data_IF_515611842833
#
_entry.id   IF_515611842833
#
_cell.length_a   1.000
_cell.length_b   1.000
_cell.length_c   1.000
_cell.angle_alpha   90.00
_cell.angle_beta   90.00
_cell.angle_gamma   90.00
#
_symmetry.space_group_name_H-M   'P 1'
#
loop_
_entity.id
_entity.type
_entity.pdbx_description
1 polymer ?
#
# COMPACT_ATOMS: atom_id res chain seq x y z
N UNK A 1 -8.18 25.42 18.13
CA UNK A 1 -8.05 24.63 18.44
C UNK A 1 -7.75 23.40 17.22
N UNK A 2 -6.92 22.68 16.79
CA UNK A 2 -6.88 21.56 15.80
C UNK A 2 -7.55 20.17 16.16
N UNK A 3 -8.27 19.70 15.74
CA UNK A 3 -9.07 18.44 16.28
C UNK A 3 -8.39 17.65 15.19
N UNK A 4 -7.62 16.25 15.94
CA UNK A 4 -7.33 15.46 14.83
C UNK A 4 -8.58 14.35 14.33
N UNK A 5 -8.58 14.66 13.44
CA UNK A 5 -9.83 13.51 13.14
C UNK A 5 -9.03 12.58 11.79
N UNK A 6 -9.29 11.37 12.22
CA UNK A 6 -8.85 9.80 11.78
C UNK A 6 -7.20 10.03 11.77
N UNK A 7 -6.88 10.76 12.98
CA UNK A 7 -5.23 10.86 12.57
C UNK A 7 -4.69 10.03 13.97
N UNK A 8 -3.89 9.25 13.90
CA UNK A 8 -3.72 8.23 14.70
C UNK A 8 -2.05 8.05 15.22
N UNK A 9 -1.55 9.04 14.34
CA UNK A 9 0.23 9.07 14.78
C UNK A 9 0.55 10.19 15.48
N UNK A 10 0.59 9.83 17.23
CA UNK A 10 1.22 10.33 18.50
C UNK A 10 1.56 11.81 18.16
N UNK A 11 3.34 11.67 17.69
CA UNK A 11 4.18 12.30 17.15
C UNK A 11 3.82 13.29 16.28
N UNK A 12 2.80 12.90 15.46
CA UNK A 12 2.26 13.92 14.52
C UNK A 12 0.93 15.17 15.17
N UNK A 13 0.69 13.98 16.23
CA UNK A 13 -0.71 15.05 17.06
C UNK A 13 0.25 15.96 17.95
N UNK A 14 1.26 15.79 18.48
CA UNK A 14 1.86 16.51 19.35
C UNK A 14 3.23 17.65 18.68
N UNK A 15 3.42 17.71 17.96
CA UNK A 15 4.55 18.30 16.83
C UNK A 15 3.67 19.10 16.69
N UNK A 16 3.08 18.56 15.65
CA UNK A 16 1.73 19.64 15.29
C UNK A 16 0.67 20.38 15.59
N UNK A 17 1.25 20.62 16.87
CA UNK A 17 -0.23 20.88 18.18
C UNK A 17 -1.54 20.99 17.85
N UNK A 18 -1.72 19.86 17.65
CA UNK A 18 -3.02 19.09 17.47
C UNK A 18 -3.82 18.98 19.22
N UNK A 19 -5.28 18.90 19.38
CA UNK A 19 -5.68 18.85 20.50
C UNK A 19 -5.44 17.03 20.83
N UNK A 20 -4.79 16.95 22.04
CA UNK A 20 -4.47 15.32 22.78
C UNK A 20 -5.16 16.14 24.08
N UNK A 21 -5.79 14.67 24.55
CA UNK A 21 -6.46 14.72 25.88
C UNK A 21 -5.28 14.10 26.89
N UNK A 22 -4.70 13.89 27.62
CA UNK A 22 -3.71 13.78 28.42
C UNK A 22 -4.42 12.62 29.21
N UNK A 23 -3.73 11.08 29.45
CA UNK A 23 -4.02 10.35 29.76
C UNK A 23 -2.88 8.90 29.90
N UNK A 24 -1.78 9.94 30.00
CA UNK A 24 -0.71 9.08 30.38
C UNK A 24 -0.16 8.59 31.05
N UNK A 25 -0.51 9.45 32.58
CA UNK A 25 -0.68 8.91 33.68
C UNK A 25 -1.19 7.07 34.37
N UNK A 26 -1.47 6.64 33.09
CA UNK A 26 -1.94 5.78 33.10
C UNK A 26 -1.26 4.26 32.62
N UNK A 27 -0.56 4.91 32.49
CA UNK A 27 0.62 3.77 32.20
C UNK A 27 1.14 3.00 33.00
N UNK A 28 1.37 3.79 33.92
CA UNK A 28 1.67 2.60 35.38
C UNK A 28 0.73 1.92 35.82
N UNK A 29 -0.56 1.98 35.16
CA UNK A 29 -1.41 1.16 35.85
C UNK A 29 -1.61 0.48 35.04
N UNK A 30 -1.63 0.58 33.61
CA UNK A 30 -0.90 -0.75 32.35
C UNK A 30 -0.24 -1.80 33.13
N UNK A 31 1.13 -1.08 32.60
CA UNK A 31 2.23 -1.54 33.34
C UNK A 31 1.46 -2.91 34.38
N UNK A 32 0.94 -2.34 35.24
CA UNK A 32 0.67 -3.31 36.66
C UNK A 32 -0.21 -4.30 36.49
N UNK A 33 -1.18 -3.73 35.48
CA UNK A 33 -2.58 -4.98 35.34
C UNK A 33 -2.13 -6.40 34.09
N UNK A 34 -0.96 -6.54 33.81
CA UNK A 34 -0.53 -7.60 33.52
C UNK A 34 0.01 -7.71 32.23
N UNK A 35 1.14 -8.79 32.45
CA UNK A 35 1.76 -8.63 30.71
C UNK A 35 1.62 -8.86 29.49
N UNK A 36 0.37 -9.49 29.65
CA UNK A 36 -0.54 -9.53 28.11
C UNK A 36 -1.91 -9.14 28.18
N UNK A 37 -1.88 -7.58 27.64
CA UNK A 37 -3.78 -6.52 27.64
C UNK A 37 -3.73 -6.65 26.52
N UNK A 38 -5.28 -7.06 26.46
CA UNK A 38 -5.98 -7.29 25.24
C UNK A 38 -7.25 -6.77 25.23
N UNK A 39 -7.27 -5.40 24.25
CA UNK A 39 -8.28 -4.21 24.24
C UNK A 39 -9.41 -4.44 23.39
N UNK A 40 -10.55 -5.22 23.49
CA UNK A 40 -11.53 -5.62 22.67
C UNK A 40 -12.88 -5.47 22.58
N UNK A 41 -13.35 -3.73 22.30
CA UNK A 41 -13.94 -3.11 22.22
C UNK A 41 -14.13 -1.16 22.49
N UNK A 42 -14.73 -0.19 21.70
CA UNK A 42 -15.12 -0.22 20.62
C UNK A 42 -14.65 0.24 19.76
N UNK A 43 -14.90 0.94 18.43
CA UNK A 43 -14.60 1.40 17.68
C UNK A 43 -14.42 2.78 17.45
N UNK A 44 -13.28 3.55 17.06
CA UNK A 44 -13.11 4.74 17.40
C UNK A 44 -12.71 5.20 18.77
N UNK A 45 -12.47 4.46 19.40
CA UNK A 45 -12.17 4.70 20.82
C UNK A 45 -10.52 4.81 21.47
N UNK A 46 -9.75 5.56 20.07
CA UNK A 46 -8.57 5.80 20.13
C UNK A 46 -7.78 4.60 20.17
N UNK A 47 -7.97 3.40 20.46
CA UNK A 47 -6.76 2.36 20.27
C UNK A 47 -5.39 2.09 19.71
N UNK A 48 -5.69 2.59 18.27
CA UNK A 48 -4.50 3.33 17.58
C UNK A 48 -3.83 3.87 17.75
N UNK A 49 -4.31 5.02 18.50
CA UNK A 49 -3.60 6.46 19.05
C UNK A 49 -3.14 6.30 20.00
N UNK A 50 -3.45 5.23 21.28
CA UNK A 50 -2.78 4.80 22.54
C UNK A 50 -1.61 3.92 21.86
N UNK A 51 -1.66 2.53 21.17
CA UNK A 51 -0.14 1.80 20.57
C UNK A 51 0.37 2.69 20.01
N UNK A 52 0.22 3.74 19.07
CA UNK A 52 1.08 4.62 18.86
C UNK A 52 2.09 5.63 19.35
N UNK A 53 1.12 6.22 20.66
CA UNK A 53 1.85 6.98 21.90
C UNK A 53 2.87 5.49 22.61
N UNK A 54 2.48 4.41 23.06
CA UNK A 54 3.31 3.47 23.75
C UNK A 54 4.49 3.33 23.15
N UNK A 55 4.25 3.02 21.91
CA UNK A 55 5.81 2.72 20.84
C UNK A 55 6.51 3.62 20.87
N UNK A 56 6.00 4.86 20.93
CA UNK A 56 7.11 5.73 20.79
C UNK A 56 7.44 6.13 22.81
N UNK A 57 6.64 5.84 23.53
CA UNK A 57 6.86 5.84 24.95
C UNK A 57 8.19 4.80 25.31
N UNK A 58 8.13 3.29 24.60
CA UNK A 58 8.83 2.34 25.54
C UNK A 58 10.27 2.16 24.12
N UNK A 59 10.15 2.30 22.94
CA UNK A 59 11.05 2.48 22.01
C UNK A 59 12.81 3.14 22.37
N UNK A 60 13.72 2.00 22.56
CA UNK A 60 14.57 2.57 22.60
C UNK A 60 15.29 3.60 21.68
N UNK A 61 14.67 3.58 19.93
CA UNK A 61 15.11 4.45 19.30
C UNK A 61 14.85 5.82 19.18
N UNK A 62 13.64 5.96 19.90
CA UNK A 62 12.92 7.26 20.35
C UNK A 62 13.26 7.85 21.63
N UNK A 63 14.54 7.12 21.96
CA UNK A 63 15.02 7.99 23.39
C UNK A 63 15.21 9.48 23.67
N UNK A 64 15.56 9.93 22.16
CA UNK A 64 16.14 11.20 22.17
C UNK A 64 14.72 12.21 21.66
N UNK A 65 13.53 11.81 21.22
CA UNK A 65 12.68 11.91 21.14
C UNK A 65 11.75 12.45 22.27
N UNK A 66 12.02 11.57 23.53
CA UNK A 66 11.08 11.57 24.97
C UNK A 66 10.93 12.48 25.64
N UNK A 67 11.80 13.99 25.31
CA UNK A 67 11.54 15.41 26.21
C UNK A 67 10.44 15.98 24.70
N UNK A 68 10.39 16.16 24.01
CA UNK A 68 9.67 16.82 22.82
C UNK A 68 8.17 16.43 22.74
N UNK A 69 8.23 15.07 22.91
CA UNK A 69 6.60 14.36 22.58
C UNK A 69 6.23 13.66 24.24
N UNK A 70 6.85 13.57 25.15
CA UNK A 70 6.36 13.56 26.51
C UNK A 70 6.41 14.60 27.40
N UNK A 71 7.53 15.71 27.58
CA UNK A 71 8.16 16.11 28.40
C UNK A 71 6.97 16.94 29.12
N UNK A 72 6.04 17.49 28.90
CA UNK A 72 4.85 18.60 28.84
C UNK A 72 3.26 17.34 29.41
N UNK A 73 3.28 16.48 29.26
CA UNK A 73 2.92 15.53 29.42
C UNK A 73 2.69 14.97 31.16
N UNK A 74 2.07 14.19 31.45
CA UNK A 74 1.84 13.58 32.95
C UNK A 74 3.20 12.50 32.93
N UNK A 75 3.09 11.98 32.34
CA UNK A 75 4.04 10.44 32.30
C UNK A 75 5.44 10.83 31.76
N UNK A 76 5.89 12.30 30.96
CA UNK A 76 7.14 13.07 31.15
C UNK A 76 7.46 13.55 32.07
N UNK A 77 6.73 14.28 32.97
CA UNK A 77 7.05 14.46 34.19
C UNK A 77 7.42 13.50 35.35
N UNK A 78 6.92 12.65 35.05
CA UNK A 78 7.05 11.28 36.19
C UNK A 78 7.05 9.75 35.17
N UNK A 79 8.30 9.87 34.73
CA UNK A 79 8.40 8.55 33.97
C UNK A 79 8.72 7.18 34.85
N UNK A 80 7.74 6.19 34.00
CA UNK A 80 8.08 4.78 34.81
C UNK A 80 9.82 4.28 34.43
N UNK A 81 10.07 3.14 34.88
CA UNK A 81 11.39 2.66 34.82
C UNK A 81 11.69 1.66 33.39
N UNK A 82 10.90 1.99 32.38
CA UNK A 82 10.35 1.21 31.93
C UNK A 82 10.54 2.15 29.98
N UNK A 83 10.24 3.41 30.56
CA UNK A 83 10.44 4.33 29.14
C UNK A 83 11.65 3.96 28.53
N UNK A 84 11.61 4.05 26.97
CA UNK A 84 12.35 4.11 25.75
C UNK A 84 13.70 2.72 26.24
N UNK A 85 13.10 1.21 27.12
CA UNK A 85 13.79 0.54 27.08
C UNK A 85 13.92 -0.67 26.00
N UNK A 86 12.79 -0.73 25.38
CA UNK A 86 12.32 -2.02 24.75
C UNK A 86 12.89 -2.00 23.15
N UNK A 87 12.82 -3.24 22.15
CA UNK A 87 12.84 -2.98 21.07
C UNK A 87 10.91 -3.25 20.92
N UNK A 88 10.77 -2.25 20.19
CA UNK A 88 8.82 -2.56 19.84
C UNK A 88 8.88 -3.08 18.19
N UNK A 89 8.18 -3.81 18.05
CA UNK A 89 7.61 -4.06 17.12
C UNK A 89 6.20 -4.33 16.88
N UNK A 90 5.78 -3.48 15.96
CA UNK A 90 4.42 -3.78 15.05
C UNK A 90 3.77 -4.76 13.79
N UNK A 91 2.84 -5.12 14.38
CA UNK A 91 2.17 -5.99 13.48
C UNK A 91 0.89 -5.53 13.61
N UNK A 92 0.60 -5.47 12.49
CA UNK A 92 -0.74 -4.72 11.55
C UNK A 92 -1.52 -6.01 10.59
N UNK A 93 -1.86 -6.78 11.14
CA UNK A 93 -2.59 -8.31 10.91
C UNK A 93 -4.21 -7.73 9.87
N UNK A 94 -3.94 -6.75 9.89
CA UNK A 94 -5.32 -5.98 9.02
C UNK A 94 -4.80 -6.40 7.75
N UNK A 95 -3.66 -6.33 7.00
CA UNK A 95 -2.41 -6.71 5.73
C UNK A 95 -2.97 -7.93 5.63
N UNK A 96 -3.31 -9.13 6.48
CA UNK A 96 -3.35 -10.23 6.33
C UNK A 96 -4.60 -10.52 5.68
N UNK A 97 -5.13 -10.49 4.38
CA UNK A 97 -6.33 -10.80 4.21
C UNK A 97 -6.67 -12.43 4.55
N UNK A 98 -7.65 -12.56 5.32
CA UNK A 98 -8.55 -13.89 5.51
C UNK A 98 -8.50 -14.45 4.09
N UNK A 99 -8.37 -15.71 3.54
CA UNK A 99 -8.06 -16.26 2.24
C UNK A 99 -9.37 -17.36 2.55
N UNK A 100 -9.36 -18.14 1.64
CA UNK A 100 -10.60 -19.53 1.37
C UNK A 100 -10.01 -20.91 2.38
N UNK A 101 -9.03 -20.78 1.32
CA UNK A 101 -7.90 -21.88 1.85
C UNK A 101 -6.95 -21.41 2.64
N UNK A 102 -6.38 -22.78 4.28
CA UNK A 102 -5.93 -22.43 4.82
C UNK A 102 -4.23 -22.24 4.83
N UNK A 103 -3.83 -23.04 3.68
CA UNK A 103 -2.63 -22.94 3.22
C UNK A 103 -2.33 -21.36 2.84
N UNK A 104 -2.86 -20.67 2.22
CA UNK A 104 -2.88 -19.42 2.03
C UNK A 104 -3.26 -18.08 2.53
N UNK A 105 -3.35 -18.98 3.75
CA UNK A 105 -3.37 -17.71 5.12
C UNK A 105 -2.24 -17.70 5.79
N UNK A 106 -1.95 -19.45 6.10
CA UNK A 106 -0.81 -19.59 6.31
C UNK A 106 0.28 -18.58 6.20
N UNK A 107 0.78 -19.18 4.31
CA UNK A 107 1.60 -18.58 3.89
C UNK A 107 1.44 -17.05 4.08
N UNK A 108 0.26 -16.04 3.89
CA UNK A 108 0.45 -14.96 3.46
C UNK A 108 0.38 -14.68 5.38
N UNK A 109 -0.22 -15.07 6.51
CA UNK A 109 0.58 -14.79 7.62
C UNK A 109 2.16 -14.72 7.94
N UNK A 110 2.84 -16.32 7.57
CA UNK A 110 4.19 -16.23 8.12
C UNK A 110 5.00 -15.38 7.05
N UNK A 111 4.44 -14.56 5.84
CA UNK A 111 5.10 -14.01 5.01
C UNK A 111 4.97 -12.19 5.52
N UNK A 112 3.82 -11.99 6.29
CA UNK A 112 3.47 -10.59 6.67
C UNK A 112 4.53 -10.42 8.14
N UNK A 113 4.52 -11.68 8.84
CA UNK A 113 5.46 -12.18 10.05
C UNK A 113 6.92 -11.87 9.93
N UNK A 114 7.25 -12.78 8.62
CA UNK A 114 9.13 -12.54 8.46
C UNK A 114 9.04 -10.76 7.77
N UNK A 115 8.28 -10.35 7.21
CA UNK A 115 8.36 -8.97 6.41
C UNK A 115 8.93 -8.01 7.68
N UNK A 116 7.80 -7.93 8.64
CA UNK A 116 7.94 -6.74 9.88
C UNK A 116 9.00 -7.29 10.82
N UNK A 117 9.63 -8.42 10.84
CA UNK A 117 10.78 -9.00 11.73
C UNK A 117 11.80 -8.80 11.00
N UNK A 118 11.72 -8.51 9.67
CA UNK A 118 13.33 -8.10 8.71
C UNK A 118 13.65 -6.93 8.80
N UNK A 119 11.85 -6.03 8.99
CA UNK A 119 12.32 -4.03 9.13
C UNK A 119 12.52 -3.82 10.50
N UNK A 120 11.88 -4.42 11.25
CA UNK A 120 12.18 -4.33 12.82
C UNK A 120 13.96 -4.86 13.18
N UNK A 121 14.63 -5.60 12.47
CA UNK A 121 15.76 -6.54 12.50
C UNK A 121 16.79 -5.11 11.96
N UNK A 122 16.15 -4.41 10.82
CA UNK A 122 17.08 -3.50 9.73
C UNK A 122 16.62 -1.99 10.96
N UNK A 123 15.78 -1.84 11.32
CA UNK A 123 15.67 -0.84 12.22
C UNK A 123 16.21 -0.57 13.20
N UNK A 124 16.85 -1.93 13.80
CA UNK A 124 17.78 -1.89 15.66
C UNK A 124 19.02 -2.43 15.12
N UNK A 125 19.30 -2.59 13.87
CA UNK A 125 20.78 -2.88 13.23
C UNK A 125 21.28 -4.48 13.96
N UNK A 126 19.52 -5.45 13.69
CA UNK A 126 20.70 -6.60 14.08
C UNK A 126 20.82 -7.62 13.18
N UNK A 127 21.86 -8.16 13.29
CA UNK A 127 22.63 -9.41 12.65
C UNK A 127 22.50 -10.16 11.96
N UNK A 128 22.68 -11.53 11.11
CA UNK A 128 22.49 -12.38 11.75
C UNK A 128 21.25 -13.35 12.29
N UNK A 129 19.69 -12.55 11.53
CA UNK A 129 18.28 -13.06 11.94
C UNK A 129 18.39 -14.72 11.35
N UNK A 130 18.21 -15.55 11.60
CA UNK A 130 17.61 -16.84 11.05
C UNK A 130 16.09 -17.06 11.36
N UNK A 131 15.39 -16.30 10.14
CA UNK A 131 14.23 -16.68 9.67
C UNK A 131 14.16 -18.45 9.30
N UNK A 132 12.97 -18.93 9.68
CA UNK A 132 12.93 -20.13 9.10
C UNK A 132 12.36 -20.29 7.59
N UNK A 133 12.91 -20.59 6.96
CA UNK A 133 12.70 -20.81 5.37
C UNK A 133 11.61 -21.73 5.29
N UNK A 134 10.34 -20.64 5.11
CA UNK A 134 8.96 -21.21 4.39
C UNK A 134 8.72 -20.03 3.22
N UNK A 135 9.23 -18.94 2.93
CA UNK A 135 8.86 -18.05 1.91
C UNK A 135 9.17 -18.31 0.56
N UNK A 136 8.07 -19.16 0.33
CA UNK A 136 8.39 -19.66 -1.49
C UNK A 136 7.97 -18.04 -2.11
N UNK A 137 7.84 -18.27 -3.73
CA UNK A 137 7.86 -17.31 -4.18
C UNK A 137 6.65 -16.12 -3.90
N UNK A 138 6.52 -15.14 -4.19
CA UNK A 138 5.18 -14.21 -4.67
C UNK A 138 4.23 -15.24 -5.16
N UNK A 139 3.07 -15.48 -4.70
CA UNK A 139 2.12 -16.39 -5.30
C UNK A 139 1.07 -14.85 -4.66
N UNK A 140 0.77 -14.38 -5.77
CA UNK A 140 -0.99 -13.68 -5.02
C UNK A 140 -1.36 -14.60 -4.80
N UNK A 141 -2.51 -14.13 -3.66
CA UNK A 141 -3.76 -14.84 -3.40
C UNK A 141 -4.50 -15.35 -4.12
N UNK A 142 -4.86 -16.62 -4.45
CA UNK A 142 -5.28 -17.05 -5.25
C UNK A 142 -7.01 -16.52 -6.27
N UNK A 143 -7.20 -15.48 -5.38
CA UNK A 143 -8.86 -15.06 -5.36
C UNK A 143 -8.02 -13.39 -6.01
N UNK A 144 -6.71 -13.06 -6.21
CA UNK A 144 -6.20 -11.38 -6.73
C UNK A 144 -5.87 -11.34 -7.78
N UNK A 145 -6.54 -10.71 -8.96
CA UNK A 145 -5.83 -10.10 -10.17
C UNK A 145 -4.66 -9.09 -9.85
N UNK A 146 -3.55 -9.82 -10.41
CA UNK A 146 -2.22 -8.64 -9.88
C UNK A 146 -2.71 -7.89 -10.89
N UNK A 147 -2.64 -6.75 -11.31
CA UNK A 147 -2.82 -5.70 -12.67
C UNK A 147 -1.22 -4.41 -12.13
N UNK A 148 -0.59 -4.15 -13.43
CA UNK A 148 0.12 -2.94 -13.65
C UNK A 148 0.01 -1.59 -13.67
N UNK A 149 0.18 -0.62 -13.00
CA UNK A 149 -0.48 0.73 -13.16
C UNK A 149 0.76 1.46 -13.72
N UNK A 150 0.69 2.20 -14.62
CA UNK A 150 2.14 2.61 -15.44
C UNK A 150 1.02 4.18 -15.75
N UNK A 151 2.05 5.02 -15.65
CA UNK A 151 1.35 6.51 -16.02
C UNK A 151 2.62 7.43 -17.27
N UNK A 152 2.24 7.93 -18.19
CA UNK A 152 3.36 8.30 -18.47
C UNK A 152 3.12 9.91 -18.34
N UNK A 153 4.35 10.67 -18.51
CA UNK A 153 3.92 12.33 -17.96
C UNK A 153 4.34 13.19 -19.21
N UNK A 154 4.16 14.16 -19.38
CA UNK A 154 4.97 15.43 -20.13
C UNK A 154 5.63 15.55 -19.59
N UNK A 155 6.77 16.96 -20.22
CA UNK A 155 7.84 17.63 -20.16
C UNK A 155 7.72 18.21 -18.77
N UNK A 156 6.14 18.61 -18.48
CA UNK A 156 6.23 19.61 -17.30
C UNK A 156 5.88 19.15 -15.87
N UNK A 157 5.49 17.79 -16.15
CA UNK A 157 5.47 16.45 -15.07
C UNK A 157 3.70 15.86 -14.67
N UNK A 158 2.85 16.83 -15.24
CA UNK A 158 1.52 16.25 -15.52
C UNK A 158 1.40 15.02 -16.32
N UNK A 159 0.41 14.36 -15.97
CA UNK A 159 -0.10 12.82 -16.64
C UNK A 159 -0.42 12.88 -17.50
N UNK A 160 0.18 12.11 -19.05
CA UNK A 160 -0.76 12.14 -20.52
C UNK A 160 -1.60 11.16 -20.20
N UNK A 161 -1.24 10.12 -20.37
CA UNK A 161 -1.73 8.68 -20.39
C UNK A 161 -1.40 7.61 -18.83
N UNK A 162 -2.46 6.96 -18.91
CA UNK A 162 -2.24 5.80 -17.85
C UNK A 162 -2.44 4.65 -18.40
N UNK A 163 -2.07 3.16 -17.99
CA UNK A 163 -2.13 1.84 -18.92
C UNK A 163 -2.33 1.21 -17.13
N UNK A 164 -3.43 0.45 -17.35
CA UNK A 164 -3.91 -0.09 -15.96
C UNK A 164 -4.10 -1.61 -17.04
N UNK A 165 -3.37 -2.67 -16.59
CA UNK A 165 -3.11 -4.13 -17.19
C UNK A 165 -3.35 -4.99 -16.03
N UNK A 166 -4.40 -6.26 -16.19
CA UNK A 166 -4.19 -7.11 -15.48
C UNK A 166 -2.43 -8.24 -15.97
N UNK A 167 -1.97 -8.83 -15.39
CA UNK A 167 -0.71 -9.02 -15.82
C UNK A 167 -1.12 -10.88 -14.65
N UNK A 168 -0.36 -11.47 -15.45
CA UNK A 168 -0.44 -13.16 -14.91
C UNK A 168 0.24 -13.48 -13.66
N UNK A 169 1.40 -12.43 -13.31
CA UNK A 169 2.08 -12.89 -11.74
C UNK A 169 2.59 -11.28 -11.69
N UNK A 170 3.03 -11.21 -10.75
CA UNK A 170 4.49 -10.01 -10.14
C UNK A 170 5.11 -10.79 -10.21
N UNK A 171 5.54 -11.32 -11.42
CA UNK A 171 6.94 -11.99 -11.60
C UNK A 171 7.79 -11.08 -12.83
N UNK A 172 9.21 -10.99 -13.18
CA UNK A 172 10.35 -10.48 -13.37
C UNK A 172 9.55 -10.58 -15.24
N UNK A 173 9.57 -11.98 -15.43
CA UNK A 173 9.13 -12.74 -16.64
C UNK A 173 7.90 -11.47 -17.40
N UNK A 174 6.72 -11.80 -16.45
CA UNK A 174 5.77 -11.57 -16.85
C UNK A 174 5.47 -9.57 -16.88
N UNK A 175 6.44 -9.13 -15.96
CA UNK A 175 6.66 -7.77 -16.02
C UNK A 175 7.58 -7.37 -17.52
N UNK A 176 8.22 -8.24 -17.70
CA UNK A 176 8.98 -8.17 -18.95
C UNK A 176 8.49 -8.37 -20.32
N UNK A 177 7.48 -9.28 -20.26
CA UNK A 177 6.13 -9.96 -21.23
C UNK A 177 5.66 -8.36 -21.33
N UNK A 178 4.64 -7.80 -20.02
CA UNK A 178 4.31 -6.43 -20.19
C UNK A 178 4.75 -5.39 -20.88
N UNK A 179 6.05 -5.61 -20.54
CA UNK A 179 7.08 -3.95 -20.81
C UNK A 179 7.05 -4.38 -22.26
N UNK A 180 7.36 -5.19 -22.61
CA UNK A 180 7.63 -5.29 -24.38
C UNK A 180 6.20 -4.94 -24.78
N UNK A 181 5.68 -5.34 -24.31
CA UNK A 181 3.68 -5.04 -25.09
C UNK A 181 3.18 -3.35 -24.60
N UNK A 182 4.08 -2.62 -24.24
CA UNK A 182 3.29 -1.59 -23.44
C UNK A 182 4.67 -0.33 -23.68
N UNK A 183 5.78 -0.24 -23.17
CA UNK A 183 6.73 0.47 -23.45
C UNK A 183 7.30 0.72 -24.79
N UNK A 184 7.75 1.51 -25.18
CA UNK A 184 8.70 1.94 -26.72
C UNK A 184 10.12 1.73 -25.93
N UNK A 185 11.00 1.00 -26.56
CA UNK A 185 12.46 0.57 -26.36
C UNK A 185 13.25 2.07 -26.06
N UNK A 186 14.11 2.62 -25.08
CA UNK A 186 14.64 3.94 -24.75
C UNK A 186 13.52 4.48 -24.07
N UNK A 187 12.56 3.84 -23.47
CA UNK A 187 11.58 4.87 -22.32
C UNK A 187 12.28 4.73 -20.90
N UNK A 188 12.02 6.17 -20.65
CA UNK A 188 12.86 6.38 -19.04
C UNK A 188 11.65 5.43 -18.33
N UNK A 189 11.55 5.11 -17.43
CA UNK A 189 11.02 4.05 -16.54
C UNK A 189 11.33 4.33 -15.26
N UNK A 190 10.50 4.81 -14.25
CA UNK A 190 10.73 5.02 -12.95
C UNK A 190 9.95 4.22 -12.25
N UNK A 191 10.03 3.32 -11.47
CA UNK A 191 9.47 2.07 -10.11
C UNK A 191 9.58 1.89 -8.69
N UNK A 192 9.20 1.60 -8.30
CA UNK A 192 9.37 0.97 -6.94
C UNK A 192 10.30 0.34 -6.59
N UNK A 193 10.97 0.09 -5.48
CA UNK A 193 12.22 -0.99 -4.99
C UNK A 193 11.39 -2.56 -5.55
N UNK A 194 10.41 -2.47 -5.91
CA UNK A 194 9.85 -4.13 -5.91
C UNK A 194 10.98 -4.92 -7.45
N UNK A 195 11.58 -5.60 -6.63
CA UNK A 195 12.55 -6.43 -7.62
C UNK A 195 12.13 -7.31 -9.06
N UNK A 196 10.32 -7.34 -8.83
CA UNK A 196 10.09 -7.95 -10.30
C UNK A 196 9.88 -6.61 -11.78
N UNK A 197 10.26 -5.86 -11.12
CA UNK A 197 10.47 -4.21 -12.56
C UNK A 197 11.91 -4.34 -12.54
N UNK A 198 13.09 -5.46 -12.18
CA UNK A 198 14.06 -5.26 -13.04
C UNK A 198 13.45 -6.07 -14.42
N UNK A 199 12.73 -6.87 -14.40
CA UNK A 199 12.33 -7.11 -16.16
C UNK A 199 11.78 -6.20 -17.10
N UNK A 200 12.09 -4.77 -16.65
CA UNK A 200 11.73 -4.02 -17.70
C UNK A 200 12.67 -3.30 -18.76
N UNK A 201 13.89 -3.69 -17.91
CA UNK A 201 15.27 -3.61 -18.90
C UNK A 201 15.53 -4.08 -20.43
N UNK A 202 14.92 -5.64 -19.86
CA UNK A 202 14.84 -6.64 -20.98
C UNK A 202 13.85 -6.18 -22.05
N UNK A 203 13.10 -5.21 -22.12
CA UNK A 203 12.48 -4.58 -22.88
C UNK A 203 13.35 -3.39 -24.01
N UNK A 204 14.17 -3.15 -23.12
CA UNK A 204 15.00 -2.15 -23.93
C UNK A 204 15.45 -0.85 -23.05
N UNK A 205 14.21 -0.93 -21.99
CA UNK A 205 14.07 0.87 -21.58
C UNK A 205 14.99 0.76 -20.62
N UNK A 206 15.35 2.18 -20.44
CA UNK A 206 16.16 2.70 -19.17
C UNK A 206 15.36 2.42 -17.47
N UNK A 207 16.03 1.96 -17.01
CA UNK A 207 14.90 1.62 -15.49
C UNK A 207 15.94 2.11 -14.44
N UNK A 208 14.89 2.52 -13.75
CA UNK A 208 15.54 3.98 -12.45
C UNK A 208 14.45 2.96 -11.07
N UNK A 209 14.77 2.67 -9.99
CA UNK A 209 14.45 2.01 -8.82
C UNK A 209 14.20 2.73 -7.70
N UNK A 210 13.29 3.12 -7.67
CA UNK A 210 13.52 4.32 -6.17
C UNK A 210 12.85 3.28 -4.67
N UNK A 211 14.23 2.66 -4.00
CA UNK A 211 13.73 2.19 -2.73
C UNK A 211 12.89 2.96 -1.93
N UNK A 212 11.89 2.67 -2.07
CA UNK A 212 10.51 3.80 -1.01
C UNK A 212 10.51 2.55 0.27
N UNK A 213 11.95 3.10 1.10
CA UNK A 213 12.18 2.36 2.78
C UNK A 213 10.23 2.56 3.40
N UNK A 214 10.92 3.44 4.73
CA UNK A 214 9.53 4.05 5.39
C UNK A 214 9.48 5.39 4.66
N UNK A 215 9.46 5.46 3.76
CA UNK A 215 9.11 6.86 3.01
C UNK A 215 7.27 6.82 3.22
N UNK A 216 6.78 7.75 4.00
CA UNK A 216 5.04 7.72 3.48
C UNK A 216 4.99 8.67 2.23
N UNK A 217 4.06 7.83 1.88
CA UNK A 217 3.81 8.79 0.40
C UNK A 217 3.61 10.08 0.14
N UNK A 218 3.87 10.89 0.93
CA UNK A 218 3.99 12.28 0.67
C UNK A 218 5.62 12.74 0.57
N UNK A 219 6.46 11.56 1.05
CA UNK A 219 7.64 11.91 0.63
C UNK A 219 8.30 11.37 -0.66
N UNK A 220 7.40 10.85 -0.83
CA UNK A 220 7.97 10.19 -2.39
C UNK A 220 6.87 10.91 -3.67
N UNK A 221 7.25 12.44 -4.12
CA UNK A 221 6.51 13.10 -5.11
C UNK A 221 6.74 12.61 -6.34
N UNK A 222 7.55 11.46 -6.60
CA UNK A 222 7.76 10.51 -8.38
C UNK A 222 6.98 10.28 -8.49
N UNK A 223 6.17 9.63 -7.18
CA UNK A 223 4.42 8.10 -7.47
C UNK A 223 4.00 9.46 -6.87
N UNK A 224 3.75 10.40 -7.01
CA UNK A 224 2.30 10.93 -6.74
C UNK A 224 1.17 10.86 -7.95
N UNK A 225 1.39 10.88 -9.04
CA UNK A 225 0.44 10.68 -9.54
C UNK A 225 -0.02 9.18 -9.95
N UNK A 226 0.92 8.36 -9.85
CA UNK A 226 0.52 6.64 -9.84
C UNK A 226 -0.30 6.50 -8.36
N UNK A 227 0.07 7.12 -7.33
CA UNK A 227 -1.18 6.69 -6.50
C UNK A 227 -2.22 7.84 -6.37
N UNK A 228 -2.03 8.59 -6.89
CA UNK A 228 -3.66 10.07 -7.65
C UNK A 228 -4.58 8.42 -8.41
N UNK A 229 -3.90 8.35 -9.21
CA UNK A 229 -4.40 6.94 -9.99
C UNK A 229 -5.30 6.08 -9.76
N UNK A 230 -4.46 5.04 -8.71
CA UNK A 230 -4.81 3.97 -7.67
C UNK A 230 -5.85 4.47 -7.25
N UNK A 231 -5.81 5.60 -6.05
CA UNK A 231 -6.23 6.11 -5.56
C UNK A 231 -8.09 6.49 -6.45
N UNK A 232 -8.24 7.10 -7.73
CA UNK A 232 -9.62 7.30 -8.54
C UNK A 232 -9.91 6.09 -8.84
N UNK A 233 -8.95 5.11 -8.93
CA UNK A 233 -9.47 3.42 -9.29
C UNK A 233 -10.03 2.51 -8.13
N UNK A 234 -9.68 2.78 -6.98
CA UNK A 234 -10.36 2.51 -5.93
C UNK A 234 -11.62 3.23 -5.12
N UNK A 235 -11.79 4.67 -5.67
CA UNK A 235 -13.12 5.47 -5.40
C UNK A 235 -13.44 4.88 -6.22
N UNK A 236 -13.88 4.58 -7.42
CA UNK A 236 -14.60 4.04 -8.52
C UNK A 236 -15.05 2.21 -8.34
N UNK A 237 -14.25 1.92 -7.83
CA UNK A 237 -14.61 0.18 -7.28
C UNK A 237 -15.74 0.71 -5.97
N UNK A 238 -15.46 1.30 -5.90
CA UNK A 238 -16.13 1.40 -4.11
C UNK A 238 -17.61 1.76 -4.46
N UNK A 239 -17.76 3.10 -5.39
CA UNK A 239 -18.76 3.43 -5.69
C UNK A 239 -19.78 2.98 -7.01
N UNK A 240 -19.09 2.72 -8.09
CA UNK A 240 -20.00 2.47 -9.40
C UNK A 240 -19.53 0.87 -9.83
N UNK A 241 -18.63 0.40 -9.56
CA UNK A 241 -18.83 -1.21 -10.11
C UNK A 241 -19.09 -2.02 -8.66
N UNK A 242 -19.47 -1.54 -7.85
CA UNK A 242 -20.57 -2.27 -6.41
C UNK A 242 -19.95 -3.83 -6.25
N UNK A 243 -18.31 -3.37 -5.80
CA UNK A 243 -17.26 -4.76 -5.89
C UNK A 243 -17.66 -6.57 -5.63
N UNK A 244 -18.08 -7.05 -6.71
CA UNK A 244 -18.72 -8.29 -6.03
C UNK A 244 -17.83 -9.28 -6.97
N UNK A 245 -17.47 -9.10 -8.22
CA UNK A 245 -16.36 -10.22 -9.15
C UNK A 245 -15.28 -9.63 -9.83
N UNK A 246 -14.36 -8.83 -9.18
CA UNK A 246 -13.30 -8.27 -10.10
C UNK A 246 -12.54 -9.30 -10.66
N UNK A 247 -12.31 -10.52 -10.09
CA UNK A 247 -11.50 -11.62 -10.52
C UNK A 247 -12.21 -11.85 -12.58
N UNK A 248 -13.52 -11.89 -12.54
CA UNK A 248 -14.11 -12.19 -13.85
C UNK A 248 -14.37 -11.24 -14.68
N UNK A 249 -14.18 -9.69 -14.59
CA UNK A 249 -14.54 -8.85 -15.03
C UNK A 249 -13.22 -7.79 -14.76
N UNK A 250 -11.97 -7.79 -14.18
CA UNK A 250 -10.69 -7.11 -14.17
C UNK A 250 -10.58 -6.62 -15.49
N UNK A 251 -10.31 -7.18 -16.07
CA UNK A 251 -10.08 -6.64 -17.42
C UNK A 251 -11.07 -5.69 -18.31
N UNK A 252 -12.31 -5.35 -18.15
CA UNK A 252 -13.07 -4.67 -18.41
C UNK A 252 -12.99 -3.41 -17.58
N UNK A 253 -12.75 -3.52 -16.44
CA UNK A 253 -13.13 -2.45 -15.53
C UNK A 253 -11.65 -1.65 -15.93
N UNK A 254 -10.93 -2.16 -15.62
CA UNK A 254 -9.66 -1.67 -15.64
C UNK A 254 -9.34 -0.48 -17.20
N UNK A 255 -9.42 -1.74 -18.38
CA UNK A 255 -10.05 -1.04 -19.55
C UNK A 255 -10.54 -0.07 -19.55
N UNK A 256 -11.94 0.22 -19.04
CA UNK A 256 -12.93 1.50 -19.09
C UNK A 256 -12.40 2.13 -17.99
N UNK A 257 -11.68 2.04 -17.47
CA UNK A 257 -10.68 3.11 -16.50
C UNK A 257 -10.26 3.84 -16.81
N UNK A 258 -8.83 3.28 -17.81
CA UNK A 258 -7.86 3.88 -18.60
C UNK A 258 -8.36 4.54 -19.90
N UNK A 259 -9.41 3.87 -20.76
CA UNK A 259 -10.31 4.79 -21.33
C UNK A 259 -10.61 5.92 -21.06
N UNK A 260 -11.48 6.29 -19.60
CA UNK A 260 -11.72 7.47 -19.77
C UNK A 260 -10.96 8.35 -18.87
N UNK A 261 -9.70 7.90 -17.97
CA UNK A 261 -8.72 8.60 -17.55
C UNK A 261 -7.84 9.29 -18.70
N UNK A 262 -7.29 8.61 -20.09
CA UNK A 262 -6.67 9.27 -21.29
C UNK A 262 -7.89 9.98 -22.13
N UNK A 263 -8.68 9.82 -21.58
CA UNK A 263 -10.13 11.17 -22.31
C UNK A 263 -10.01 12.32 -21.15
N UNK A 264 -10.03 12.06 -20.14
CA UNK A 264 -10.24 13.69 -19.46
C UNK A 264 -10.71 14.75 -19.27
N UNK A 265 -9.72 15.07 -20.41
CA UNK A 265 -9.85 16.49 -20.91
C UNK A 265 -11.01 16.82 -21.96
N UNK A 266 -11.19 15.50 -22.88
CA UNK A 266 -12.68 15.53 -23.50
C UNK A 266 -13.14 14.62 -23.31
N UNK A 267 -14.05 14.74 -22.44
CA UNK A 267 -15.11 13.65 -21.84
C UNK A 267 -16.40 13.29 -22.66
N UNK A 268 -16.77 14.38 -23.35
CA UNK A 268 -18.01 15.20 -24.09
C UNK A 268 -17.98 13.78 -25.30
N UNK A 269 -16.44 13.93 -25.96
CA UNK A 269 -16.53 13.01 -27.24
C UNK A 269 -16.29 11.30 -26.80
N UNK A 270 -16.61 10.91 -25.70
CA UNK A 270 -16.66 9.52 -25.48
C UNK A 270 -17.79 8.54 -25.96
N UNK A 271 -18.82 9.25 -26.10
CA UNK A 271 -19.86 8.47 -26.78
C UNK A 271 -20.21 8.77 -28.46
N UNK A 272 -19.21 9.01 -28.65
CA UNK A 272 -18.87 9.32 -30.53
C UNK A 272 -17.98 8.39 -30.44
N UNK A 273 -17.05 8.60 -29.78
CA UNK A 273 -15.73 7.18 -30.46
C UNK A 273 -16.07 6.25 -29.85
N UNK A 274 -17.04 5.98 -28.66
CA UNK A 274 -17.45 4.44 -28.99
C UNK A 274 -18.54 4.15 -29.94
N UNK A 275 -19.18 4.62 -30.45
CA UNK A 275 -20.29 4.64 -31.79
C UNK A 275 -19.26 4.50 -33.04
N UNK A 276 -18.14 5.27 -33.00
CA UNK A 276 -17.07 5.01 -34.32
C UNK A 276 -16.56 3.86 -34.13
N UNK A 277 -16.29 3.27 -32.53
CA UNK A 277 -15.43 2.36 -32.68
C UNK A 277 -16.41 0.98 -32.91
N UNK A 278 -17.66 1.44 -32.31
CA UNK A 278 -18.92 -0.01 -32.81
C UNK A 278 -19.05 -0.24 -33.93
N UNK A 279 -19.06 0.79 -35.12
CA UNK A 279 -18.90 0.75 -36.46
C UNK A 279 -18.14 -0.04 -37.28
N UNK A 280 -16.96 0.40 -36.75
CA UNK A 280 -15.62 -0.08 -37.41
C UNK A 280 -15.45 -1.05 -37.11
N UNK A 281 -15.74 -2.36 -35.26
CA UNK A 281 -15.64 -3.44 -35.51
C UNK A 281 -16.84 -4.18 -36.22
N UNK A 282 -16.28 -4.82 -36.91
CA UNK A 282 -16.80 -6.45 -38.01
C UNK A 282 -17.68 -7.12 -36.74
N UNK A 283 -18.65 -7.89 -36.66
CA UNK A 283 -19.40 -8.54 -36.78
C UNK A 283 -18.48 -9.33 -35.66
N UNK A 284 -18.57 -9.54 -34.37
CA UNK A 284 -17.52 -10.25 -33.58
C UNK A 284 -18.59 -11.41 -32.74
N UNK A 285 -17.78 -12.68 -32.45
CA UNK A 285 -19.01 -13.97 -32.13
C UNK A 285 -18.69 -14.17 -30.85
N UNK A 286 -19.86 -14.09 -29.80
CA UNK A 286 -20.22 -13.83 -28.49
C UNK A 286 -18.63 -14.78 -27.90
N UNK A 287 -18.26 -15.50 -28.22
CA UNK A 287 -16.96 -15.89 -27.39
C UNK A 287 -15.52 -15.14 -27.33
N UNK A 288 -15.35 -13.76 -28.74
CA UNK A 288 -14.40 -12.98 -29.05
C UNK A 288 -15.10 -11.89 -27.65
N UNK A 289 -15.83 -11.57 -27.56
CA UNK A 289 -17.14 -10.33 -26.86
C UNK A 289 -16.91 -10.44 -25.35
N UNK A 290 -16.75 -12.06 -25.19
CA UNK A 290 -16.92 -12.74 -23.29
C UNK A 290 -15.16 -12.78 -23.51
N UNK A 291 -14.09 -12.89 -24.35
CA UNK A 291 -12.57 -13.31 -24.07
C UNK A 291 -12.14 -12.33 -22.66
N UNK A 292 -12.68 -11.13 -22.77
CA UNK A 292 -12.18 -10.36 -21.60
C UNK A 292 -12.85 -10.87 -20.10
N UNK A 293 -13.70 -11.59 -20.40
CA UNK A 293 -14.45 -12.22 -19.19
C UNK A 293 -13.92 -13.91 -18.43
N UNK A 294 -13.02 -14.34 -19.49
CA UNK A 294 -12.45 -15.75 -19.55
C UNK A 294 -11.14 -15.76 -18.53
N UNK A 295 -11.01 -14.66 -18.09
CA UNK A 295 -9.65 -14.94 -16.56
C UNK A 295 -10.00 -15.78 -15.84
N UNK A 296 -10.40 -16.92 -15.64
CA UNK A 296 -10.63 -17.94 -14.57
C UNK A 296 -8.96 -19.07 -15.53
#
# INVERSE_FOLDING_TARGET
MKFPYGLSDFSKIIQSSYFYQDRTDRIPLLEATGDQLVFIRPRRFGKSLLLSMLEHYYDVNRADQFETLFGHLAIGQNPTLLHNRYFVMTWDFSLVKAQREVKDLEMALHRHINLTIKACAAEYGWRNIEIAPGCAPFITATNKVPFVAAVSLNAEGPPLYAKVIPVPGLTCAALSDWAKAALAPGSPVLSDGFGGFTGVTAAGCDHQAIIVGLRKPHQAPEFGWPHTILGNLKTRFSGVDHAFNFAKYGTRYLAAFAYRVNRRFHLDTLPAHLLVAAIAIGPRPTRWLRQAEKSC
#
